data_IF_797806933966
#
_entry.id   IF_797806933966
#
_cell.length_a   1.000
_cell.length_b   1.000
_cell.length_c   1.000
_cell.angle_alpha   90.00
_cell.angle_beta   90.00
_cell.angle_gamma   90.00
#
_symmetry.space_group_name_H-M   'P 1'
#
loop_
_entity.id
_entity.type
_entity.pdbx_description
1 polymer ?
#
# COMPACT_ATOMS: atom_id res chain seq x y z
N UNK A 1 -7.38 10.04 -5.05
CA UNK A 1 -7.68 8.19 -5.34
C UNK A 1 -8.77 8.24 -5.65
N UNK A 2 -9.12 7.53 -6.85
CA UNK A 2 -10.40 7.04 -7.42
C UNK A 2 -10.64 5.71 -6.96
N UNK A 3 -10.13 4.87 -6.22
CA UNK A 3 -10.87 3.85 -5.37
C UNK A 3 -9.77 3.02 -4.94
N UNK A 4 -9.78 2.23 -3.83
CA UNK A 4 -8.83 1.95 -2.95
C UNK A 4 -9.09 0.53 -1.86
N UNK A 5 -8.34 -0.43 -2.12
CA UNK A 5 -9.04 -1.34 -1.30
C UNK A 5 -7.14 -2.01 -0.38
N UNK A 6 -7.79 -2.24 0.91
CA UNK A 6 -6.70 -2.35 1.91
C UNK A 6 -6.66 -3.93 2.35
N UNK A 7 -5.87 -4.83 1.84
CA UNK A 7 -5.57 -5.96 2.91
C UNK A 7 -4.12 -6.31 3.59
N UNK A 8 -4.45 -7.46 3.87
CA UNK A 8 -3.35 -7.90 5.34
C UNK A 8 -2.12 -8.35 3.64
N UNK A 9 -0.85 -7.94 4.01
CA UNK A 9 0.17 -8.38 3.03
C UNK A 9 0.92 -8.91 4.18
N UNK A 10 2.04 -9.60 3.92
CA UNK A 10 3.01 -10.83 4.96
C UNK A 10 4.44 -10.10 5.13
N UNK A 11 4.29 -10.00 6.48
CA UNK A 11 5.53 -8.83 6.64
C UNK A 11 6.79 -10.20 7.96
N UNK A 12 7.40 -9.73 7.41
CA UNK A 12 8.85 -10.81 8.44
C UNK A 12 9.10 -10.43 9.53
N UNK A 13 8.64 -9.37 10.22
CA UNK A 13 8.72 -8.92 11.28
C UNK A 13 7.33 -8.69 12.00
N UNK A 14 6.69 -8.19 11.45
CA UNK A 14 4.89 -7.77 11.95
C UNK A 14 3.70 -8.87 11.86
N UNK A 15 4.51 -9.94 10.74
CA UNK A 15 3.41 -11.29 10.55
C UNK A 15 2.80 -10.56 9.64
N UNK A 16 2.28 -9.49 9.44
CA UNK A 16 1.70 -8.87 8.74
C UNK A 16 1.61 -7.55 9.09
N UNK A 17 1.40 -6.62 7.70
CA UNK A 17 1.14 -5.31 7.73
C UNK A 17 -0.23 -4.81 6.72
N UNK A 18 -0.90 -3.30 6.74
CA UNK A 18 -1.93 -3.47 5.84
C UNK A 18 -1.31 -2.86 4.65
N UNK A 19 -1.69 -3.29 3.52
CA UNK A 19 -1.06 -2.98 1.90
C UNK A 19 -2.45 -2.40 1.61
N UNK A 20 -2.53 -1.26 1.00
CA UNK A 20 -3.18 -0.59 -0.26
C UNK A 20 -3.41 -1.23 -1.32
N UNK A 21 -4.16 -1.45 -2.21
CA UNK A 21 -3.91 -1.29 -3.70
C UNK A 21 -5.23 -0.28 -3.68
N UNK A 22 -4.61 1.11 -4.88
CA UNK A 22 -4.94 2.11 -4.93
C UNK A 22 -4.90 2.07 -6.52
N UNK A 23 -6.42 2.59 -7.54
CA UNK A 23 -6.85 3.05 -8.64
C UNK A 23 -6.37 4.92 -8.46
N UNK A 24 -6.08 5.38 -8.98
CA UNK A 24 -5.72 6.61 -9.05
C UNK A 24 -6.45 7.47 -9.91
N UNK A 25 -6.94 8.53 -9.43
CA UNK A 25 -7.98 9.40 -10.18
C UNK A 25 -7.03 10.05 -11.28
N UNK A 26 -7.62 10.17 -12.62
CA UNK A 26 -7.50 10.74 -13.77
C UNK A 26 -6.49 12.24 -13.35
N UNK A 27 -5.34 12.48 -14.45
CA UNK A 27 -4.53 13.08 -14.49
C UNK A 27 -3.47 13.06 -13.38
N UNK A 28 -3.29 11.75 -12.69
CA UNK A 28 -2.66 11.32 -11.52
C UNK A 28 -1.16 10.46 -11.83
N UNK A 29 -0.43 10.26 -11.98
CA UNK A 29 0.93 9.29 -12.06
C UNK A 29 1.22 8.69 -11.09
N UNK A 30 1.11 7.46 -11.10
CA UNK A 30 1.73 6.13 -10.20
C UNK A 30 3.09 6.50 -10.01
N UNK A 31 3.89 7.34 -9.40
CA UNK A 31 4.99 7.43 -8.86
C UNK A 31 4.82 7.45 -7.60
N UNK A 32 6.58 7.97 -6.91
CA UNK A 32 6.85 7.94 -5.57
C UNK A 32 6.25 9.37 -4.74
N UNK A 33 6.57 10.00 -5.40
CA UNK A 33 5.89 11.43 -5.18
C UNK A 33 4.46 11.64 -4.71
N UNK A 34 3.24 10.49 -5.86
CA UNK A 34 2.09 10.65 -5.44
C UNK A 34 1.87 9.15 -4.80
N UNK A 35 2.18 8.17 -4.20
CA UNK A 35 2.45 7.35 -3.15
C UNK A 35 2.99 8.32 -2.01
N UNK A 36 3.55 8.69 -1.77
CA UNK A 36 4.49 9.64 -0.37
C UNK A 36 3.05 10.31 -0.48
N UNK A 37 2.29 11.69 -0.65
CA UNK A 37 1.23 12.22 -0.92
C UNK A 37 0.21 11.33 -0.10
N UNK A 38 -0.32 10.36 -0.57
CA UNK A 38 -1.10 9.00 0.00
C UNK A 38 -0.81 9.19 1.80
N UNK A 39 0.69 8.72 1.85
CA UNK A 39 1.50 8.16 3.33
C UNK A 39 0.96 8.93 3.78
N UNK A 40 1.71 10.69 3.43
CA UNK A 40 1.63 11.72 4.42
C UNK A 40 0.28 11.84 4.87
N UNK A 41 -1.17 12.13 4.25
CA UNK A 41 -2.43 11.81 4.21
C UNK A 41 -2.91 10.75 5.42
N UNK A 42 -2.23 9.77 4.85
CA UNK A 42 -2.84 8.67 6.05
C UNK A 42 -2.22 8.95 7.37
N UNK A 43 -0.46 9.30 7.72
CA UNK A 43 -0.72 9.91 9.12
C UNK A 43 -0.81 10.86 9.63
N UNK A 44 -0.92 11.93 8.69
CA UNK A 44 -2.07 12.91 9.46
C UNK A 44 -3.11 12.52 10.07
N UNK A 45 -3.99 11.40 9.39
CA UNK A 45 -5.38 11.40 9.75
C UNK A 45 -5.67 10.12 10.36
N UNK A 46 -4.81 9.18 10.26
CA UNK A 46 -4.85 8.06 10.96
C UNK A 46 -3.82 7.43 12.59
N UNK A 47 -4.20 6.96 13.21
CA UNK A 47 -3.00 6.68 14.62
C UNK A 47 -2.24 5.63 14.18
N UNK A 48 -0.91 5.63 14.29
CA UNK A 48 0.15 4.76 13.76
C UNK A 48 -0.76 3.37 13.83
N UNK A 49 -1.33 2.37 14.21
CA UNK A 49 -2.21 1.42 13.92
C UNK A 49 -2.92 0.63 12.87
N UNK A 50 -3.39 2.49 12.36
CA UNK A 50 -4.30 2.17 11.51
C UNK A 50 -3.47 2.50 9.98
N UNK A 51 -2.54 2.99 9.72
CA UNK A 51 -1.65 3.34 8.91
C UNK A 51 -1.36 1.80 7.99
N UNK A 52 -1.85 2.07 6.50
CA UNK A 52 -0.89 1.60 5.74
C UNK A 52 0.49 1.30 5.88
N UNK A 53 1.07 0.14 5.61
CA UNK A 53 2.18 0.31 5.62
C UNK A 53 2.83 0.45 3.72
N UNK A 54 2.52 -0.36 3.19
CA UNK A 54 2.75 -0.55 1.62
C UNK A 54 1.52 -0.16 1.02
N UNK A 55 2.02 0.36 -0.20
CA UNK A 55 0.95 0.40 -1.43
C UNK A 55 1.19 0.62 -2.41
N UNK A 56 0.08 -0.46 -3.21
CA UNK A 56 0.80 -0.64 -5.22
C UNK A 56 -0.56 -0.24 -6.24
N UNK A 57 -0.06 0.56 -6.41
CA UNK A 57 -1.17 1.05 -8.15
C UNK A 57 -1.32 0.31 -9.08
N UNK A 58 -2.32 -0.69 -8.75
CA UNK A 58 -3.50 -1.35 -9.29
C UNK A 58 -4.66 -1.28 -9.52
N UNK A 59 -5.44 -2.37 -10.24
CA UNK A 59 -6.96 -2.45 -11.26
C UNK A 59 -7.12 -3.11 -9.05
N UNK A 60 -8.39 -2.43 -8.75
CA UNK A 60 -9.36 -3.14 -7.94
C UNK A 60 -10.03 -4.22 -8.57
N UNK A 61 -10.23 -5.40 -8.33
CA UNK A 61 -11.10 -6.29 -9.24
C UNK A 61 -12.71 -6.20 -7.99
N UNK A 62 -13.31 -6.15 -8.90
CA UNK A 62 -14.35 -6.01 -8.87
C UNK A 62 -15.47 -6.94 -9.32
N UNK A 63 -16.94 -7.80 -8.38
CA UNK A 63 -17.85 -8.24 -8.98
C UNK A 63 -18.91 -7.42 -10.22
N UNK A 64 -19.66 -8.28 -10.77
CA UNK A 64 -20.46 -7.45 -12.06
C UNK A 64 -21.35 -6.47 -11.20
N UNK A 65 -21.74 -6.73 -9.90
CA UNK A 65 -22.65 -6.01 -9.44
C UNK A 65 -21.20 -4.84 -8.34
N UNK A 66 -20.26 -4.18 -8.91
CA UNK A 66 -18.90 -3.23 -8.54
C UNK A 66 -18.92 -3.34 -6.86
N UNK A 67 -18.80 -5.00 -6.35
CA UNK A 67 -18.77 -5.10 -5.20
C UNK A 67 -17.12 -5.28 -5.17
N UNK A 68 -16.26 -4.98 -4.10
CA UNK A 68 -14.71 -5.14 -3.90
C UNK A 68 -14.34 -6.75 -3.92
N UNK A 69 -14.20 -7.39 -4.43
CA UNK A 69 -13.29 -8.71 -4.50
C UNK A 69 -11.85 -8.66 -4.13
N UNK A 70 -11.96 -8.55 -1.99
CA UNK A 70 -10.70 -8.13 -1.78
C UNK A 70 -10.11 -9.92 -1.43
N UNK A 71 -11.05 -10.97 -1.34
CA UNK A 71 -10.40 -12.09 -1.69
C UNK A 71 -9.38 -12.60 -3.13
N UNK A 72 -9.94 -11.50 -4.12
CA UNK A 72 -8.72 -12.12 -5.39
C UNK A 72 -7.50 -10.99 -4.79
N UNK A 73 -7.91 -10.35 -4.16
CA UNK A 73 -6.32 -9.36 -4.02
C UNK A 73 -5.52 -9.80 -2.90
N UNK A 74 -6.26 -10.14 -2.09
CA UNK A 74 -5.57 -11.43 -0.51
C UNK A 74 -4.94 -12.24 -1.20
N UNK A 75 -4.96 -13.30 -2.07
CA UNK A 75 -4.39 -14.41 -3.18
C UNK A 75 -3.50 -14.04 -4.07
N UNK A 76 -3.45 -12.82 -4.70
CA UNK A 76 -2.94 -12.03 -5.25
C UNK A 76 -1.67 -11.55 -4.71
N UNK A 77 -1.76 -11.42 -3.49
CA UNK A 77 -0.99 -10.57 -2.08
C UNK A 77 -0.17 -12.07 -1.37
N UNK A 78 -0.43 -13.33 -1.39
CA UNK A 78 0.24 -14.09 -0.78
C UNK A 78 1.02 -14.87 -1.81
N UNK A 79 0.31 -15.10 -2.77
CA UNK A 79 1.15 -15.63 -3.77
C UNK A 79 2.33 -15.20 -4.52
N UNK A 80 2.66 -13.90 -4.18
CA UNK A 80 4.08 -12.73 -4.25
C UNK A 80 4.63 -12.84 -3.06
N UNK A 81 4.13 -13.25 -2.10
CA UNK A 81 5.14 -12.82 -0.97
C UNK A 81 6.68 -14.38 -0.76
N UNK A 82 6.84 -14.60 -1.67
CA UNK A 82 7.83 -16.04 -2.04
C UNK A 82 9.00 -15.49 -3.11
N UNK A 83 8.05 -14.04 -3.69
CA UNK A 83 9.31 -13.42 -4.91
C UNK A 83 10.19 -12.30 -4.21
N UNK A 84 11.16 -12.39 -4.63
CA UNK A 84 12.34 -11.81 -4.17
C UNK A 84 12.65 -10.65 -4.84
N UNK A 85 11.19 -10.38 -6.15
CA UNK A 85 11.29 -8.84 -6.89
C UNK A 85 10.26 -7.99 -6.10
N UNK A 86 10.60 -6.44 -5.77
CA UNK A 86 9.57 -5.92 -5.24
C UNK A 86 8.84 -5.39 -6.67
N UNK A 87 7.36 -5.36 -6.37
CA UNK A 87 6.76 -4.93 -7.64
C UNK A 87 7.07 -2.87 -8.14
N UNK A 88 7.28 -2.83 -9.00
CA UNK A 88 7.99 -1.40 -9.41
C UNK A 88 6.75 -0.25 -8.99
N UNK A 89 5.65 -0.50 -9.32
CA UNK A 89 4.49 -0.39 -8.52
C UNK A 89 3.98 -0.15 -6.87
N UNK A 90 5.12 -0.93 -6.43
CA UNK A 90 4.53 -1.16 -5.44
C UNK A 90 5.50 -0.25 -4.42
N UNK A 91 4.82 0.82 -3.19
CA UNK A 91 5.63 1.71 -2.41
C UNK A 91 5.75 1.34 -0.94
N UNK A 92 6.79 1.74 -0.61
CA UNK A 92 6.36 1.05 1.16
C UNK A 92 6.56 2.36 2.20
N UNK A 93 6.08 2.38 2.98
CA UNK A 93 6.57 3.27 3.59
C UNK A 93 7.28 4.04 4.76
N UNK A 94 8.42 3.39 4.88
CA UNK A 94 9.69 3.23 5.03
C UNK A 94 10.44 4.18 3.91
N UNK A 95 9.94 3.31 2.77
CA UNK A 95 11.19 4.11 1.48
C UNK A 95 11.02 5.98 1.83
N UNK A 96 9.96 6.31 2.03
CA UNK A 96 9.69 7.88 2.43
C UNK A 96 10.24 8.53 3.74
N UNK A 97 10.17 6.99 4.85
CA UNK A 97 10.23 8.00 6.36
C UNK A 97 11.58 8.35 6.42
N UNK A 98 12.79 8.15 5.60
CA UNK A 98 14.31 8.04 6.45
C UNK A 98 14.89 9.74 6.68
N UNK A 99 13.71 10.47 6.91
CA UNK A 99 14.29 11.59 7.59
C UNK A 99 14.59 11.91 8.91
N UNK A 100 13.88 10.76 9.85
CA UNK A 100 14.10 10.99 10.99
C UNK A 100 14.57 9.72 11.47
N UNK A 101 15.68 9.34 11.80
CA UNK A 101 16.59 8.57 13.06
C UNK A 101 18.57 8.95 13.19
N UNK A 102 18.16 10.61 12.99
CA UNK A 102 19.36 10.45 13.95
C UNK A 102 19.23 10.26 15.17
N UNK A 103 19.68 8.82 15.94
CA UNK A 103 19.94 8.36 17.10
C UNK A 103 20.92 9.50 17.96
N UNK A 104 21.13 10.04 18.94
CA UNK A 104 22.15 11.00 19.55
C UNK A 104 22.57 9.27 20.82
N UNK A 105 24.03 9.38 20.57
CA UNK A 105 24.64 8.48 21.63
C UNK A 105 24.26 7.93 22.23
#
# INVERSE_FOLDING_TARGET
>A
VAEAAVVPSPDAVRLSVPKAFVVLAEGYAPDASTAQSIFQHCRKRLSPYKRIRRLEFAAVPKTMSGKIRRVDLRNAEHGRAGGESRNPREFWEEDFAAVTTQRPP
#
